data_IF_714287392305
#
_entry.id   IF_714287392305
#
_cell.length_a   1.000
_cell.length_b   1.000
_cell.length_c   1.000
_cell.angle_alpha   90.00
_cell.angle_beta   90.00
_cell.angle_gamma   90.00
#
_symmetry.space_group_name_H-M   'P 1'
#
loop_
_entity.id
_entity.type
_entity.pdbx_description
1 polymer ?
#
# COMPACT_ATOMS: atom_id res chain seq x y z
N UNK A 1 -10.28 -15.03 25.56
CA UNK A 1 -9.27 -14.91 24.33
C UNK A 1 -8.07 -14.31 24.56
N UNK A 2 -6.88 -14.67 24.55
CA UNK A 2 -5.26 -13.72 24.35
C UNK A 2 -5.30 -13.51 23.27
N UNK A 3 -4.39 -12.63 22.75
CA UNK A 3 -3.29 -12.68 21.94
C UNK A 3 -2.18 -11.90 22.00
N UNK A 4 -0.92 -12.02 21.29
CA UNK A 4 0.77 -11.56 21.73
C UNK A 4 0.07 -9.89 21.41
N UNK A 5 -0.98 -9.29 19.89
CA UNK A 5 -0.95 -7.86 19.64
C UNK A 5 -2.34 -8.50 18.89
N UNK A 6 -2.83 -7.11 18.72
CA UNK A 6 -4.10 -6.77 18.67
C UNK A 6 -3.98 -5.10 17.62
N UNK A 7 -4.11 -5.58 16.44
CA UNK A 7 -3.99 -4.24 15.61
C UNK A 7 -5.62 -3.99 15.31
N UNK A 8 -5.56 -2.44 15.06
CA UNK A 8 -6.73 -2.21 14.65
C UNK A 8 -7.02 -0.92 13.82
N UNK A 9 -7.76 -1.58 12.31
CA UNK A 9 -7.76 -1.11 11.40
C UNK A 9 -6.61 -2.12 9.85
N UNK A 10 -7.39 -2.75 9.22
CA UNK A 10 -7.03 -3.34 7.90
C UNK A 10 -6.51 -2.47 7.20
N UNK A 11 -6.30 -0.93 6.99
CA UNK A 11 -5.91 -0.41 6.29
C UNK A 11 -4.00 -0.37 6.39
N UNK A 12 -3.40 -0.13 5.06
CA UNK A 12 -2.17 -0.49 4.66
C UNK A 12 -1.25 -0.70 5.81
N UNK A 13 -1.16 0.10 6.72
CA UNK A 13 -0.41 0.44 8.15
C UNK A 13 -0.41 -0.95 8.74
N UNK A 14 -1.69 -0.89 9.10
CA UNK A 14 -2.79 -2.32 9.91
C UNK A 14 -2.31 -3.49 9.53
N UNK A 15 -2.33 -3.40 7.94
CA UNK A 15 -2.27 -5.00 7.54
C UNK A 15 -0.59 -5.53 7.33
N UNK A 16 0.03 -4.21 7.11
CA UNK A 16 1.86 -4.63 6.88
C UNK A 16 2.03 -4.98 8.43
N UNK A 17 1.36 -4.28 9.40
CA UNK A 17 1.99 -4.44 10.85
C UNK A 17 1.74 -5.83 11.30
N UNK A 18 0.26 -5.93 10.97
CA UNK A 18 -0.13 -7.61 11.52
C UNK A 18 0.53 -8.70 10.66
N UNK A 19 1.14 -8.55 9.61
CA UNK A 19 1.67 -9.35 8.71
C UNK A 19 3.12 -9.41 9.20
N UNK A 20 3.61 -8.12 9.61
CA UNK A 20 5.25 -8.19 9.85
C UNK A 20 5.32 -9.18 11.40
N UNK A 21 4.35 -8.40 12.35
CA UNK A 21 4.07 -9.53 13.68
C UNK A 21 4.30 -10.96 13.43
N UNK A 22 3.23 -11.45 12.83
CA UNK A 22 2.92 -12.58 12.54
C UNK A 22 4.06 -12.81 11.77
N UNK A 23 4.29 -12.94 10.48
CA UNK A 23 5.70 -13.62 10.28
C UNK A 23 7.10 -13.48 11.25
N UNK A 24 6.84 -12.84 12.35
CA UNK A 24 7.86 -12.85 13.49
C UNK A 24 7.42 -14.13 14.32
N UNK A 25 6.14 -14.41 14.02
CA UNK A 25 5.84 -15.87 15.02
C UNK A 25 4.65 -15.35 15.70
N UNK A 26 4.22 -14.19 16.20
CA UNK A 26 3.49 -13.85 17.01
C UNK A 26 2.07 -14.61 17.47
N UNK A 27 1.31 -14.10 17.99
CA UNK A 27 0.01 -15.04 17.65
C UNK A 27 -1.00 -13.38 17.76
N UNK A 28 -1.04 -12.92 16.56
CA UNK A 28 -1.58 -11.23 16.08
C UNK A 28 -3.17 -11.28 15.53
N UNK A 29 -3.79 -10.48 16.29
CA UNK A 29 -5.62 -10.26 15.74
C UNK A 29 -5.16 -9.19 15.09
N UNK A 30 -6.29 -9.38 13.89
CA UNK A 30 -5.80 -7.85 13.09
C UNK A 30 -8.29 -7.71 13.26
N UNK A 31 -8.09 -6.81 13.42
CA UNK A 31 -9.86 -5.92 13.24
C UNK A 31 -10.08 -4.42 12.60
N UNK A 32 -10.81 -4.81 11.76
CA UNK A 32 -11.63 -3.76 11.24
C UNK A 32 -13.09 -3.47 11.06
N UNK A 33 -13.52 -2.23 11.39
CA UNK A 33 -15.23 -1.95 11.58
C UNK A 33 -15.77 -1.95 10.32
N UNK A 34 -14.78 -2.41 8.85
CA UNK A 34 -15.52 -2.54 7.74
C UNK A 34 -15.68 -4.33 7.28
N UNK A 35 -16.49 -4.48 6.53
CA UNK A 35 -16.32 -5.85 5.75
C UNK A 35 -15.28 -5.93 4.33
N UNK A 36 -14.66 -6.57 4.21
CA UNK A 36 -13.93 -6.32 2.77
C UNK A 36 -14.43 -7.63 1.99
N UNK A 37 -14.46 -7.21 0.15
CA UNK A 37 -13.96 -6.00 0.41
C UNK A 37 -14.71 -5.11 0.24
N UNK A 38 -13.75 -3.38 0.51
CA UNK A 38 -14.29 -2.29 0.78
C UNK A 38 -13.74 -1.50 -0.17
N UNK A 39 -14.76 -0.13 -0.32
CA UNK A 39 -13.65 0.69 -0.65
C UNK A 39 -12.83 1.95 0.28
N UNK A 40 -11.90 2.28 -0.03
CA UNK A 40 -10.63 3.19 0.63
C UNK A 40 -10.66 4.24 -0.19
N UNK A 41 -11.11 5.53 0.03
CA UNK A 41 -10.44 6.92 -0.85
C UNK A 41 -8.93 6.57 -0.73
N UNK A 42 -8.55 6.50 -1.94
CA UNK A 42 -6.95 6.98 -2.13
C UNK A 42 -6.60 7.10 -3.70
N UNK A 43 -5.70 8.17 -3.64
CA UNK A 43 -5.21 8.33 -5.07
C UNK A 43 -4.53 6.83 -5.69
N UNK A 44 -4.36 5.77 -5.54
CA UNK A 44 -3.94 4.51 -6.09
C UNK A 44 -2.32 4.78 -6.17
N UNK A 45 -1.64 6.12 -6.14
CA UNK A 45 -0.11 6.15 -6.34
C UNK A 45 1.01 5.38 -5.44
N UNK A 46 1.73 4.23 -5.91
CA UNK A 46 2.51 3.31 -5.08
C UNK A 46 3.90 3.58 -5.80
N UNK A 47 4.57 4.09 -5.08
CA UNK A 47 6.01 4.27 -5.92
C UNK A 47 6.82 2.95 -5.78
N UNK A 48 7.38 2.84 -6.64
CA UNK A 48 8.52 1.32 -6.94
C UNK A 48 9.30 0.98 -5.62
N UNK A 49 9.88 2.82 -5.19
CA UNK A 49 10.54 2.07 -3.51
C UNK A 49 9.70 1.13 -2.80
N UNK A 50 8.59 1.47 -2.89
CA UNK A 50 7.68 0.90 -1.92
C UNK A 50 7.79 -0.70 -2.39
N UNK A 51 8.02 -1.15 -3.54
CA UNK A 51 7.94 -2.24 -4.10
C UNK A 51 9.04 -3.56 -3.42
N UNK A 52 10.59 -2.10 -3.32
CA UNK A 52 12.17 -2.81 -2.38
C UNK A 52 11.42 -2.97 -0.80
N UNK A 53 10.73 -2.07 -0.34
CA UNK A 53 10.46 -1.88 1.00
C UNK A 53 9.76 -3.24 0.88
N UNK A 54 8.91 -3.52 0.50
CA UNK A 54 7.47 -4.73 0.78
C UNK A 54 7.04 -5.57 -0.11
N UNK A 55 8.22 -6.23 -0.13
CA UNK A 55 8.79 -7.58 -1.76
C UNK A 55 7.88 -8.40 -1.67
N UNK A 56 6.96 -8.57 -0.55
CA UNK A 56 5.58 -9.54 -0.52
C UNK A 56 4.56 -8.26 -1.47
N UNK A 57 4.43 -7.60 -1.85
CA UNK A 57 3.18 -7.03 -2.52
C UNK A 57 3.62 -7.32 -3.98
N UNK A 58 4.35 -7.57 -4.52
CA UNK A 58 4.76 -7.91 -5.89
C UNK A 58 3.68 -9.04 -6.43
N UNK A 59 4.12 -10.37 -5.58
CA UNK A 59 3.29 -11.14 -5.58
C UNK A 59 1.63 -11.16 -5.75
N UNK A 60 1.02 -9.84 -5.10
CA UNK A 60 0.01 -9.88 -4.73
C UNK A 60 -0.68 -9.03 -5.94
N UNK A 61 0.25 -8.18 -6.32
CA UNK A 61 -0.01 -7.31 -7.53
C UNK A 61 -0.82 -7.67 -8.80
N UNK A 62 -0.91 -8.92 -9.10
CA UNK A 62 -1.47 -9.88 -10.40
C UNK A 62 -3.00 -9.86 -10.12
N UNK A 63 -3.39 -9.68 -8.78
CA UNK A 63 -5.03 -9.59 -7.92
C UNK A 63 -5.52 -8.30 -8.11
N UNK A 64 -4.74 -7.41 -8.72
CA UNK A 64 -4.99 -5.98 -8.93
C UNK A 64 -5.01 -5.54 -10.11
N UNK A 65 -5.83 -4.99 -10.28
CA UNK A 65 -6.27 -3.98 -11.52
C UNK A 65 -5.18 -3.17 -11.25
N UNK A 66 -3.79 -2.89 -12.15
CA UNK A 66 -2.50 -2.02 -11.53
C UNK A 66 -2.56 -1.39 -13.37
N UNK A 67 -1.79 -0.22 -13.24
CA UNK A 67 -1.42 0.67 -14.04
C UNK A 67 -0.27 1.47 -13.51
N UNK A 68 0.98 1.17 -14.69
CA UNK A 68 1.95 1.34 -14.47
C UNK A 68 2.53 2.79 -14.98
N UNK A 69 2.43 3.98 -14.13
CA UNK A 69 2.88 4.92 -14.53
C UNK A 69 4.51 5.41 -14.50
N UNK A 70 4.94 5.66 -15.58
CA UNK A 70 5.82 6.15 -15.68
C UNK A 70 6.42 7.80 -16.42
N UNK A 71 5.34 8.35 -16.28
CA UNK A 71 5.26 10.09 -16.86
C UNK A 71 4.24 10.45 -15.52
N UNK A 72 4.68 12.26 -14.73
CA UNK A 72 4.17 13.25 -13.91
C UNK A 72 4.81 14.25 -14.61
N UNK A 73 3.23 14.73 -14.51
CA UNK A 73 3.40 16.49 -14.78
C UNK A 73 3.28 16.86 -13.73
N UNK A 74 4.08 17.91 -13.62
CA UNK A 74 4.05 19.25 -12.20
C UNK A 74 3.68 20.16 -12.79
N UNK A 75 2.41 20.68 -12.12
CA UNK A 75 1.99 22.14 -12.63
C UNK A 75 1.89 22.97 -11.06
N UNK A 76 2.31 24.71 -11.07
CA UNK A 76 2.13 24.63 -9.91
C UNK A 76 1.34 26.17 -10.08
N UNK A 77 0.59 27.01 -9.45
CA UNK A 77 -0.18 27.32 -9.22
C UNK A 77 -0.33 28.79 -10.24
N UNK A 78 0.95 28.86 -10.73
CA UNK A 78 1.16 30.19 -11.53
C UNK A 78 1.03 29.84 -13.38
N UNK A 79 1.12 28.62 -13.55
CA UNK A 79 1.04 27.64 -14.61
C UNK A 79 2.20 26.94 -15.24
N UNK A 80 3.45 27.85 -14.49
CA UNK A 80 4.55 26.70 -14.38
C UNK A 80 4.37 25.37 -14.40
N UNK A 81 5.00 24.43 -15.09
CA UNK A 81 5.27 22.82 -15.07
C UNK A 81 6.44 22.58 -15.14
N UNK A 82 6.73 21.20 -15.06
CA UNK A 82 7.50 20.38 -14.86
C UNK A 82 7.07 19.08 -15.49
N UNK A 83 7.71 18.15 -16.60
CA UNK A 83 7.30 16.93 -16.55
C UNK A 83 8.59 16.01 -16.37
N UNK A 84 8.43 14.80 -15.42
CA UNK A 84 9.25 13.87 -14.95
C UNK A 84 9.05 12.49 -15.68
N UNK A 85 9.71 11.62 -16.46
CA UNK A 85 9.64 10.77 -16.94
C UNK A 85 10.96 9.33 -16.57
N UNK A 86 10.52 8.54 -16.75
CA UNK A 86 11.10 7.38 -16.27
C UNK A 86 11.68 6.29 -17.15
N UNK A 87 12.52 5.41 -17.57
CA UNK A 87 12.32 4.59 -18.79
C UNK A 87 11.88 3.35 -18.25
N UNK A 88 11.62 3.14 -17.12
CA UNK A 88 11.17 2.28 -16.60
C UNK A 88 9.66 2.44 -15.91
N UNK A 89 8.70 1.55 -15.76
CA UNK A 89 7.69 1.74 -14.72
C UNK A 89 8.69 2.06 -13.11
#
# INVERSE_FOLDING_TARGET
MSCDALVIGAGPAGASAARALAAAGLDVRLLDRQRFPRNKPCGGGITMRAMSRFPWLEPALPRISTHYVSRLHLEGPSGNGVVLTSPTP
#
